data_IF_355284933065
#
_entry.id   IF_355284933065
#
_cell.length_a   1.000
_cell.length_b   1.000
_cell.length_c   1.000
_cell.angle_alpha   90.00
_cell.angle_beta   90.00
_cell.angle_gamma   90.00
#
_symmetry.space_group_name_H-M   'P 1'
#
loop_
_entity.id
_entity.type
_entity.pdbx_description
1 polymer ?
#
# COMPACT_ATOMS: atom_id res chain seq x y z
N UNK A 1 18.91 -11.42 10.58
CA UNK A 1 17.65 -10.99 10.45
C UNK A 1 17.01 -10.95 9.61
N UNK A 2 17.84 -11.89 8.66
CA UNK A 2 16.71 -12.47 7.83
C UNK A 2 15.63 -13.25 8.45
N UNK A 3 15.75 -14.51 9.25
CA UNK A 3 14.61 -15.25 9.31
C UNK A 3 13.73 -14.51 10.40
N UNK A 4 13.57 -13.48 10.75
CA UNK A 4 12.36 -12.61 11.30
C UNK A 4 11.91 -12.30 10.08
N UNK A 5 12.02 -11.79 9.30
CA UNK A 5 11.22 -11.32 7.95
C UNK A 5 10.56 -12.59 7.03
N UNK A 6 11.65 -13.61 7.19
CA UNK A 6 10.88 -14.76 6.55
C UNK A 6 9.76 -15.44 7.11
N UNK A 7 9.70 -15.59 8.48
CA UNK A 7 8.78 -15.71 9.73
C UNK A 7 7.65 -14.66 9.37
N UNK A 8 8.06 -13.69 9.72
CA UNK A 8 6.79 -12.36 9.39
C UNK A 8 6.19 -11.99 7.87
N UNK A 9 6.32 -12.71 6.84
CA UNK A 9 5.87 -13.01 5.24
C UNK A 9 5.34 -14.33 5.66
N UNK A 10 6.10 -14.97 6.02
CA UNK A 10 4.88 -16.72 5.90
C UNK A 10 4.00 -16.42 6.68
N UNK A 11 3.90 -15.72 7.78
CA UNK A 11 3.12 -15.24 8.84
C UNK A 11 1.85 -14.62 7.92
N UNK A 12 1.74 -13.86 6.80
CA UNK A 12 1.13 -12.64 6.96
C UNK A 12 0.51 -13.27 4.74
N UNK A 13 1.18 -14.53 4.56
CA UNK A 13 0.50 -14.70 3.44
C UNK A 13 -0.97 -15.12 3.61
N UNK A 14 -1.70 -13.70 3.75
CA UNK A 14 -3.00 -13.58 3.98
C UNK A 14 -3.29 -12.95 2.91
N UNK A 15 -3.82 -13.70 1.72
CA UNK A 15 -4.66 -13.09 0.90
C UNK A 15 -5.64 -11.90 1.06
N UNK A 16 -5.48 -10.71 1.40
CA UNK A 16 -6.89 -10.25 0.82
C UNK A 16 -8.18 -10.29 0.39
N UNK A 17 -8.51 -11.04 0.03
CA UNK A 17 -10.01 -11.22 -1.10
C UNK A 17 -11.14 -10.24 -0.45
N UNK A 18 -10.96 -9.20 -1.56
CA UNK A 18 -12.27 -8.18 -1.94
C UNK A 18 -12.78 -8.35 -3.10
N UNK A 19 -13.83 -9.20 -3.97
CA UNK A 19 -14.62 -9.02 -4.73
C UNK A 19 -13.53 -9.45 -5.89
N UNK A 20 -12.56 -10.37 -6.31
CA UNK A 20 -11.85 -9.99 -7.11
C UNK A 20 -10.45 -9.03 -6.69
N UNK A 21 -10.10 -8.87 -5.85
CA UNK A 21 -9.11 -7.58 -5.46
C UNK A 21 -8.11 -8.70 -4.30
N UNK A 22 -6.89 -8.55 -4.69
CA UNK A 22 -6.19 -9.37 -3.72
C UNK A 22 -4.51 -9.29 -4.02
N UNK A 23 -3.66 -9.00 -2.77
CA UNK A 23 -2.66 -8.67 -3.05
C UNK A 23 -1.58 -9.73 -2.32
N UNK A 24 -0.45 -9.96 -2.37
CA UNK A 24 0.52 -11.07 -2.00
C UNK A 24 1.82 -10.72 -1.60
N UNK A 25 2.96 -11.06 -1.14
CA UNK A 25 4.32 -11.16 -0.78
C UNK A 25 4.55 -11.90 -1.74
N UNK A 26 5.43 -11.61 -2.47
CA UNK A 26 6.57 -12.14 -3.87
C UNK A 26 7.83 -12.66 -2.73
N UNK A 27 8.33 -13.88 -2.52
CA UNK A 27 9.66 -13.66 -2.48
C UNK A 27 10.83 -13.11 -2.80
N UNK A 28 11.76 -12.05 -2.14
CA UNK A 28 12.76 -10.91 -1.94
C UNK A 28 13.50 -11.23 -0.72
N UNK A 29 14.60 -11.45 -1.33
CA UNK A 29 15.64 -11.32 0.28
C UNK A 29 15.30 -10.68 1.17
N UNK A 30 15.37 -9.33 0.83
CA UNK A 30 15.65 -7.92 2.29
C UNK A 30 14.35 -6.92 1.85
N UNK A 31 13.37 -7.06 0.90
CA UNK A 31 12.23 -5.99 0.66
C UNK A 31 11.17 -7.03 0.63
N UNK A 32 10.30 -6.05 0.61
CA UNK A 32 8.69 -6.28 0.70
C UNK A 32 8.08 -6.62 -1.01
N UNK A 33 8.15 -7.45 -1.50
CA UNK A 33 8.06 -7.58 -3.05
C UNK A 33 6.43 -7.88 -2.90
N UNK A 34 5.80 -7.10 -3.46
CA UNK A 34 4.09 -7.30 -3.76
C UNK A 34 3.62 -7.54 -4.74
N UNK A 35 2.37 -8.40 -4.83
CA UNK A 35 1.54 -8.07 -6.62
C UNK A 35 0.58 -7.97 -5.96
N UNK A 36 -0.72 -7.38 -6.62
CA UNK A 36 -1.60 -6.67 -6.37
C UNK A 36 -2.38 -6.99 -7.70
N UNK A 37 -3.32 -8.01 -7.41
CA UNK A 37 -4.97 -8.02 -8.71
C UNK A 37 -6.25 -7.54 -8.48
N UNK A 38 -6.82 -6.89 -9.24
CA UNK A 38 -7.68 -5.97 -9.24
C UNK A 38 -8.53 -5.83 -10.47
N UNK A 39 -9.66 -5.41 -10.84
CA UNK A 39 -10.35 -5.36 -11.85
C UNK A 39 -9.88 -4.25 -12.79
N UNK A 40 -9.94 -2.83 -11.81
CA UNK A 40 -9.70 -1.57 -12.00
C UNK A 40 -8.67 -0.93 -11.34
N UNK A 41 -8.08 0.09 -12.32
CA UNK A 41 -6.72 0.77 -11.69
C UNK A 41 -7.33 1.17 -10.17
N UNK A 42 -8.21 1.59 -9.77
CA UNK A 42 -8.04 2.64 -8.65
C UNK A 42 -8.36 1.22 -7.91
N UNK A 43 -8.58 0.32 -7.92
CA UNK A 43 -8.94 -0.66 -7.14
C UNK A 43 -7.85 -1.45 -6.83
N UNK A 44 -6.89 -1.37 -7.63
CA UNK A 44 -5.37 -1.95 -7.75
C UNK A 44 -4.56 -0.63 -6.46
N UNK A 45 -4.55 0.30 -7.20
CA UNK A 45 -4.05 1.64 -6.51
C UNK A 45 -4.52 1.31 -4.60
N UNK A 46 -5.97 1.45 -4.49
CA UNK A 46 -6.44 1.06 -2.81
C UNK A 46 -6.00 -0.35 -2.70
N UNK A 47 -6.10 -1.21 -3.12
CA UNK A 47 -5.28 -2.30 -2.57
C UNK A 47 -3.22 -2.10 -2.15
N UNK A 48 -3.05 -1.66 -3.18
CA UNK A 48 -1.81 -0.91 -2.58
C UNK A 48 -1.33 -0.73 -1.50
N UNK A 49 -2.25 0.43 -1.41
CA UNK A 49 -1.99 1.43 -0.19
C UNK A 49 -2.78 0.76 0.83
N UNK A 50 -3.47 -0.26 1.13
CA UNK A 50 -3.81 -1.34 2.07
C UNK A 50 -2.53 -1.97 2.16
N UNK A 51 -1.89 -2.25 1.55
CA UNK A 51 -0.73 -3.27 1.42
C UNK A 51 0.55 -3.23 2.28
N UNK A 52 0.68 -1.31 2.20
CA UNK A 52 1.39 -0.69 2.66
C UNK A 52 1.72 -0.66 4.08
N UNK A 53 0.26 -0.44 4.31
CA UNK A 53 -0.69 0.12 6.22
C UNK A 53 -0.31 -1.92 6.56
N UNK A 54 -0.37 -2.44 6.09
CA UNK A 54 -0.90 -4.15 6.73
C UNK A 54 0.80 -4.15 7.00
N UNK A 55 1.90 -4.09 5.83
CA UNK A 55 3.38 -4.00 5.85
C UNK A 55 3.83 -3.41 7.19
N UNK A 56 3.10 -2.58 7.66
CA UNK A 56 4.04 -1.52 9.20
C UNK A 56 3.36 -1.79 10.09
N UNK A 57 1.66 -1.95 9.78
CA UNK A 57 0.91 -2.33 11.22
C UNK A 57 -0.24 -3.21 10.98
N UNK A 58 -0.96 -3.46 11.88
CA UNK A 58 -1.96 -4.42 11.63
C UNK A 58 -3.03 -3.85 11.48
N UNK A 59 -4.05 -3.82 10.76
CA UNK A 59 -5.00 -2.89 10.62
C UNK A 59 -6.46 -3.27 11.23
N UNK A 60 -6.22 -4.39 11.90
CA UNK A 60 -7.30 -5.12 12.61
C UNK A 60 -8.10 -3.78 13.46
N UNK A 61 -7.39 -3.62 14.61
CA UNK A 61 -8.20 -2.84 15.81
C UNK A 61 -7.91 -1.36 15.10
N UNK A 62 -7.83 -0.74 14.01
CA UNK A 62 -7.87 0.67 13.63
C UNK A 62 -8.88 1.23 13.85
N UNK A 63 -9.33 2.42 14.14
CA UNK A 63 -10.83 2.75 14.22
C UNK A 63 -10.92 4.09 13.07
N UNK A 64 -12.18 4.02 12.76
CA UNK A 64 -11.85 5.33 11.66
C UNK A 64 -12.61 6.54 12.55
N UNK A 65 -11.68 7.41 13.49
CA UNK A 65 -12.25 8.46 14.17
C UNK A 65 -12.35 9.74 13.37
N UNK A 66 -11.16 9.42 12.30
CA UNK A 66 -10.76 10.77 11.72
C UNK A 66 -10.64 10.90 10.15
N UNK A 67 -11.03 11.73 9.24
CA UNK A 67 -10.98 11.75 7.64
C UNK A 67 -9.93 12.45 7.39
N UNK A 68 -9.24 12.41 6.39
CA UNK A 68 -8.69 13.12 5.61
C UNK A 68 -8.19 13.17 4.85
N UNK A 69 -7.97 14.28 3.61
CA UNK A 69 -8.34 13.82 2.15
C UNK A 69 -6.49 14.12 1.91
N UNK A 70 -6.24 13.57 0.69
CA UNK A 70 -4.91 13.05 -0.27
C UNK A 70 -5.02 13.56 -1.64
N UNK A 71 -3.92 13.82 -2.13
CA UNK A 71 -3.60 13.97 -3.30
C UNK A 71 -2.65 13.45 -4.08
N UNK A 72 -2.32 12.74 -4.80
CA UNK A 72 -1.04 12.50 -5.01
C UNK A 72 -0.89 13.04 -6.91
N UNK A 73 0.38 12.91 -7.68
CA UNK A 73 0.44 13.23 -8.67
C UNK A 73 1.59 12.48 -9.29
N UNK A 74 1.15 12.43 -10.34
CA UNK A 74 2.29 11.63 -10.93
C UNK A 74 2.76 11.86 -12.93
N UNK A 75 3.73 12.11 -12.95
CA UNK A 75 3.66 12.34 -15.06
C UNK A 75 3.66 11.22 -15.58
N UNK A 76 3.64 9.54 -15.47
CA UNK A 76 2.83 8.33 -15.64
C UNK A 76 2.52 7.81 -14.64
N UNK A 77 1.75 6.81 -14.89
CA UNK A 77 1.47 5.38 -14.07
C UNK A 77 2.25 5.07 -13.05
N UNK A 78 3.36 4.77 -13.65
CA UNK A 78 4.64 4.39 -12.66
C UNK A 78 5.20 5.17 -11.52
N UNK A 79 4.66 6.40 -12.27
CA UNK A 79 5.69 7.32 -10.80
C UNK A 79 4.71 7.76 -10.30
N UNK A 80 3.44 7.39 -10.30
CA UNK A 80 2.18 7.82 -9.70
C UNK A 80 1.85 6.49 -8.91
N UNK A 81 2.35 5.45 -9.12
CA UNK A 81 2.35 4.40 -7.86
C UNK A 81 3.25 4.49 -6.86
N UNK A 82 4.60 4.78 -7.61
CA UNK A 82 5.82 5.25 -7.01
C UNK A 82 4.98 6.26 -5.67
N UNK A 83 4.94 7.43 -5.54
CA UNK A 83 4.16 8.85 -5.57
C UNK A 83 3.17 8.36 -4.02
N UNK A 84 2.17 7.58 -4.36
CA UNK A 84 1.00 6.94 -3.91
C UNK A 84 1.94 6.46 -2.67
N UNK A 85 2.68 5.04 -3.10
CA UNK A 85 2.94 4.03 -1.89
C UNK A 85 3.75 5.27 -0.62
N UNK A 86 4.75 5.91 -1.46
CA UNK A 86 5.91 6.79 -0.71
C UNK A 86 4.73 7.87 0.40
N UNK A 87 3.76 8.11 -0.25
CA UNK A 87 2.80 9.15 0.76
C UNK A 87 2.17 8.74 1.86
N UNK A 88 1.66 6.95 1.31
CA UNK A 88 0.79 5.70 2.71
C UNK A 88 1.87 5.59 3.55
N UNK A 89 3.71 5.56 2.84
CA UNK A 89 4.24 5.19 3.99
C UNK A 89 4.34 6.37 5.18
N UNK A 90 4.61 8.06 4.24
CA UNK A 90 4.80 9.34 5.32
C UNK A 90 3.65 9.47 5.81
N UNK A 91 2.33 9.13 5.71
CA UNK A 91 1.35 9.25 6.32
C UNK A 91 1.29 8.47 7.67
N UNK A 92 1.92 6.81 7.32
CA UNK A 92 1.36 6.24 8.56
C UNK A 92 2.44 6.18 9.43
N UNK A 93 3.66 6.60 9.27
CA UNK A 93 5.27 6.35 10.20
C UNK A 93 5.72 7.81 10.15
N UNK A 94 5.63 8.80 9.24
CA UNK A 94 6.04 10.47 10.01
C UNK A 94 5.06 11.13 10.45
N UNK A 95 3.98 11.29 9.85
CA UNK A 95 2.53 11.83 10.35
C UNK A 95 1.99 11.18 11.67
N UNK A 96 2.44 10.11 11.41
CA UNK A 96 1.56 8.87 12.97
C UNK A 96 0.33 8.71 12.61
N UNK A 97 -0.55 8.82 11.61
CA UNK A 97 -1.94 8.20 11.54
C UNK A 97 -1.77 6.78 10.75
N UNK A 98 -2.53 5.76 11.26
CA UNK A 98 -2.86 4.42 10.82
C UNK A 98 -4.24 4.41 10.03
N UNK A 99 -4.01 4.15 9.17
CA UNK A 99 -4.84 3.85 7.92
C UNK A 99 -5.81 2.81 7.56
N UNK A 100 -7.15 3.28 8.07
CA UNK A 100 -8.16 1.93 7.93
C UNK A 100 -8.25 1.69 6.99
N UNK A 101 -9.20 2.89 5.82
CA UNK A 101 -10.18 2.74 4.85
C UNK A 101 -9.20 4.10 3.94
N UNK A 102 -9.66 3.46 2.50
CA UNK A 102 -9.26 4.25 1.41
C UNK A 102 -10.29 4.91 0.89
N UNK A 103 -10.84 5.95 0.11
CA UNK A 103 -11.14 5.98 -1.55
C UNK A 103 -10.30 6.34 -2.68
N UNK A 104 -10.30 6.32 -3.62
CA UNK A 104 -9.22 6.13 -4.84
C UNK A 104 -9.80 6.41 -5.60
N UNK A 105 -9.68 7.97 -6.58
CA UNK A 105 -10.76 8.42 -7.61
C UNK A 105 -8.81 8.97 -8.54
N UNK A 106 -8.88 8.39 -9.82
CA UNK A 106 -7.52 8.44 -10.56
C UNK A 106 -7.96 9.39 -11.43
N UNK A 107 -7.69 10.49 -11.85
CA UNK A 107 -7.68 11.30 -13.08
C UNK A 107 -6.44 11.72 -13.88
N UNK A 108 -7.02 11.43 -15.47
CA UNK A 108 -5.89 11.33 -16.30
C UNK A 108 -6.01 13.21 -17.07
N UNK A 109 -5.35 13.99 -16.80
CA UNK A 109 -5.05 15.21 -17.40
C UNK A 109 -3.52 15.38 -18.36
N UNK A 110 -3.00 16.24 -18.44
CA UNK A 110 -1.60 16.22 -18.59
C UNK A 110 -0.32 15.53 -17.53
N UNK A 111 -1.12 15.18 -16.13
CA UNK A 111 -0.39 14.27 -15.57
C UNK A 111 -1.44 12.91 -14.96
N UNK A 112 -0.85 12.19 -14.42
CA UNK A 112 -1.93 11.26 -13.23
C UNK A 112 -2.14 11.60 -11.92
N UNK A 113 -3.35 11.71 -11.06
CA UNK A 113 -3.82 12.36 -10.09
C UNK A 113 -4.89 11.46 -9.68
N UNK A 114 -4.29 10.89 -8.36
CA UNK A 114 -5.25 10.27 -7.20
C UNK A 114 -5.83 11.67 -6.36
N UNK A 115 -7.26 11.54 -6.25
CA UNK A 115 -7.77 11.98 -5.41
C UNK A 115 -8.47 10.97 -4.22
N UNK A 116 -8.33 10.94 -3.21
CA UNK A 116 -8.18 10.14 -1.99
C UNK A 116 -8.51 10.76 -0.62
N UNK A 117 -9.75 10.01 0.12
CA UNK A 117 -10.29 10.41 1.23
C UNK A 117 -9.64 8.74 2.11
N UNK A 118 -9.32 9.17 2.93
CA UNK A 118 -8.54 8.57 4.15
C UNK A 118 -9.38 8.42 5.68
N UNK A 119 -9.40 7.47 6.12
CA UNK A 119 -10.35 7.47 7.54
C UNK A 119 -9.46 6.59 8.11
N UNK A 120 -9.24 6.48 9.47
CA UNK A 120 -8.26 6.13 10.73
C UNK A 120 -8.39 6.99 11.28
N UNK A 121 -7.35 6.77 12.64
CA UNK A 121 -7.02 7.52 13.78
C UNK A 121 -5.17 7.52 14.24
N UNK A 122 -5.10 8.50 14.63
CA UNK A 122 -3.72 8.63 15.54
C UNK A 122 -3.07 7.35 15.99
N UNK A 123 -1.94 7.51 15.04
CA UNK A 123 -1.05 5.67 14.92
C UNK A 123 -0.59 5.64 16.97
N UNK A 124 -1.08 4.19 17.16
CA UNK A 124 -0.60 4.20 18.31
C UNK A 124 0.44 2.36 18.37
N UNK A 125 1.87 2.47 18.78
CA UNK A 125 2.06 1.74 18.32
C UNK A 125 2.37 0.18 18.61
N UNK A 126 1.59 -0.08 20.11
CA UNK A 126 1.37 -1.30 20.48
C UNK A 126 -0.38 -1.37 20.52
N UNK A 127 -1.13 -0.85 20.37
CA UNK A 127 -2.91 -0.67 20.10
C UNK A 127 -2.72 -1.54 18.32
N UNK A 128 -1.96 -0.96 17.63
CA UNK A 128 -1.85 -1.45 16.04
C UNK A 128 -0.51 -2.54 15.76
N UNK A 129 -0.06 -2.82 16.85
CA UNK A 129 0.81 -4.20 16.93
C UNK A 129 2.11 -3.75 15.55
N UNK A 130 2.87 -2.85 15.73
CA UNK A 130 3.73 -2.28 15.10
C UNK A 130 4.79 -3.34 14.53
N UNK A 131 5.06 -3.57 13.43
CA UNK A 131 5.31 -4.47 12.57
C UNK A 131 7.30 -4.14 12.21
N UNK A 132 6.90 -3.36 10.99
CA UNK A 132 8.14 -3.31 10.52
C UNK A 132 8.49 -1.84 10.03
N UNK A 133 9.25 -0.72 9.41
CA UNK A 133 9.54 0.49 8.90
C UNK A 133 9.81 -0.27 7.36
N UNK A 134 9.06 0.97 6.82
CA UNK A 134 9.14 0.71 5.55
C UNK A 134 10.24 2.12 4.85
N UNK A 135 11.62 2.02 4.61
CA UNK A 135 12.07 3.42 4.02
C UNK A 135 11.82 4.10 2.95
N UNK A 136 11.46 3.08 1.86
CA UNK A 136 11.04 3.83 0.75
C UNK A 136 10.42 2.32 -0.34
N UNK A 137 9.46 3.31 -1.23
CA UNK A 137 9.25 2.31 -2.30
C UNK A 137 10.19 2.28 -3.42
N UNK A 138 10.59 1.40 -4.37
CA UNK A 138 11.56 1.74 -5.67
C UNK A 138 10.93 1.34 -6.99
N UNK A 139 11.65 1.57 -7.96
CA UNK A 139 11.04 1.72 -9.04
C UNK A 139 11.53 0.04 -9.71
N UNK A 140 12.67 -0.79 -8.50
CA UNK A 140 13.39 -1.90 -9.03
C UNK A 140 12.25 -2.83 -9.44
N UNK A 141 11.54 -3.75 -10.55
CA UNK A 141 10.94 -4.89 -10.46
C UNK A 141 9.17 -3.98 -10.61
N UNK A 142 8.90 -2.87 -10.49
CA UNK A 142 8.15 -2.29 -11.12
C UNK A 142 7.43 -3.23 -11.96
N UNK A 143 5.74 -3.29 -12.03
CA UNK A 143 5.43 -3.74 -13.18
C UNK A 143 3.87 -3.28 -13.05
N UNK A 144 3.43 -3.08 -14.18
CA UNK A 144 1.65 -2.82 -14.36
C UNK A 144 1.22 -3.23 -15.73
N UNK A 145 0.34 -3.85 -15.24
CA UNK A 145 0.26 -4.62 -16.65
C UNK A 145 -1.56 -4.52 -16.44
N UNK A 146 -2.30 -4.24 -17.65
CA UNK A 146 -3.57 -3.85 -17.83
C UNK A 146 -4.44 -5.19 -18.99
N UNK A 147 -4.06 -5.84 -19.14
CA UNK A 147 -4.56 -7.54 -19.66
C UNK A 147 -5.19 -8.02 -18.80
N UNK A 148 -6.52 -7.64 -18.94
CA UNK A 148 -7.82 -9.24 -18.41
C UNK A 148 -7.75 -8.20 -17.13
N UNK A 149 -8.26 -7.01 -16.46
CA UNK A 149 -7.91 -6.66 -15.28
C UNK A 149 -6.30 -6.03 -15.37
N UNK A 150 -6.09 -5.71 -13.66
CA UNK A 150 -4.54 -5.16 -13.50
C UNK A 150 -4.02 -5.96 -12.88
N UNK A 151 -2.63 -5.97 -13.48
CA UNK A 151 -1.58 -7.28 -12.82
C UNK A 151 -0.95 -5.30 -11.91
N UNK A 152 -0.39 -5.33 -10.85
CA UNK A 152 0.28 -4.88 -10.54
C UNK A 152 1.74 -5.45 -9.33
N UNK A 153 3.14 -5.09 -9.55
CA UNK A 153 4.16 -5.66 -8.71
C UNK A 153 4.94 -4.43 -7.98
N UNK A 154 5.46 -4.23 -7.34
CA UNK A 154 6.19 -3.23 -6.38
C UNK A 154 6.90 -4.05 -5.28
N UNK A 155 8.47 -3.22 -5.48
CA UNK A 155 9.07 -3.36 -4.22
C UNK A 155 9.18 -2.33 -3.30
N UNK A 156 9.37 -2.66 -1.56
CA UNK A 156 9.43 -1.97 -0.39
C UNK A 156 10.60 -2.38 0.01
N UNK A 157 11.50 -1.29 0.37
CA UNK A 157 12.65 -1.41 0.81
C UNK A 157 12.50 -1.47 2.80
N UNK A 158 13.01 -2.01 3.70
CA UNK A 158 12.65 -2.73 4.61
C UNK A 158 13.85 -2.00 5.41
#
# INVERSE_FOLDING_TARGET
>A
MPLRLTVYFNSLITEIHRKNMSYKYLEHATDAFIEVKAKTMEEAFLVAGKSVVETIIDSKNIQEIEEKDIKVVGENIHNLLYNWLEEIVTITITDGFAIKNFSVNIKKNKEYQIISKISGEKLNLKKHNYKIEIKSPTFHLMEINENDGVLMRYLLDL
#
